data_IF_270862636890
#
_entry.id   IF_270862636890
#
_cell.length_a   1.000
_cell.length_b   1.000
_cell.length_c   1.000
_cell.angle_alpha   90.00
_cell.angle_beta   90.00
_cell.angle_gamma   90.00
#
_symmetry.space_group_name_H-M   'P 1'
#
loop_
_entity.id
_entity.type
_entity.pdbx_description
1 polymer ?
#
# COMPACT_ATOMS: atom_id res chain seq x y z
N UNK A 1 0.85 -10.74 15.06
CA UNK A 1 0.38 -9.54 14.96
C UNK A 1 -0.33 -10.04 14.05
N UNK A 2 -1.61 -9.29 13.72
CA UNK A 2 -2.67 -9.77 13.07
C UNK A 2 -2.28 -8.55 11.67
N UNK A 3 -2.16 -9.22 10.50
CA UNK A 3 -2.04 -8.34 9.25
C UNK A 3 -3.71 -8.26 8.35
N UNK A 4 -3.94 -7.31 7.28
CA UNK A 4 -5.13 -7.45 6.63
C UNK A 4 -4.33 -6.88 5.12
N UNK A 5 -4.89 -7.95 4.21
CA UNK A 5 -4.79 -7.48 2.59
C UNK A 5 -5.69 -6.64 2.51
N UNK A 6 -5.20 -5.69 1.46
CA UNK A 6 -5.88 -4.51 0.84
C UNK A 6 -5.48 -4.55 -0.71
N UNK A 7 -6.39 -4.48 -1.55
CA UNK A 7 -6.39 -4.66 -2.58
C UNK A 7 -6.68 -3.01 -2.92
N UNK A 8 -6.14 -2.06 -3.75
CA UNK A 8 -6.38 -0.96 -4.20
C UNK A 8 -6.58 -1.30 -5.50
N UNK A 9 -7.94 -0.60 -5.96
CA UNK A 9 -8.22 -0.40 -7.72
C UNK A 9 -7.63 1.51 -8.07
N UNK A 10 -6.24 0.90 -9.11
CA UNK A 10 -5.46 2.12 -9.65
C UNK A 10 -6.25 2.18 -11.35
N UNK A 11 -6.84 3.62 -11.21
CA UNK A 11 -6.90 4.55 -12.52
C UNK A 11 -6.29 5.33 -12.72
N UNK A 12 -5.72 5.09 -14.38
CA UNK A 12 -4.95 6.06 -14.61
C UNK A 12 -5.24 5.87 -16.19
N UNK A 13 -5.96 7.48 -16.54
CA UNK A 13 -6.88 7.29 -18.00
C UNK A 13 -7.57 6.00 -18.29
N UNK A 14 -7.51 5.45 -19.34
CA UNK A 14 -8.46 3.89 -19.59
C UNK A 14 -7.48 3.22 -18.69
N UNK A 15 -6.82 2.84 -18.17
CA UNK A 15 -6.08 1.88 -17.69
C UNK A 15 -6.78 1.68 -16.36
N UNK A 16 -6.51 0.09 -15.92
CA UNK A 16 -7.33 0.28 -14.71
C UNK A 16 -5.68 -1.61 -14.31
N UNK A 17 -5.96 -0.86 -12.85
CA UNK A 17 -5.07 -2.35 -12.53
C UNK A 17 -5.31 -2.48 -10.92
N UNK A 18 -4.72 -3.32 -10.59
CA UNK A 18 -4.64 -3.38 -8.79
C UNK A 18 -3.22 -3.59 -8.05
N UNK A 19 -3.50 -2.85 -6.83
CA UNK A 19 -2.04 -2.82 -6.15
C UNK A 19 -2.37 -3.33 -4.85
N UNK A 20 -1.46 -4.78 -4.04
CA UNK A 20 -1.53 -5.37 -3.16
C UNK A 20 -0.83 -4.83 -2.14
N UNK A 21 -1.48 -4.22 -0.86
CA UNK A 21 -0.60 -4.32 0.61
C UNK A 21 -0.94 -4.57 1.44
N UNK A 22 0.03 -4.89 2.32
CA UNK A 22 -0.41 -5.83 3.78
C UNK A 22 -0.53 -4.67 4.69
N UNK A 23 -0.92 -4.87 5.85
CA UNK A 23 -0.69 -3.76 6.90
C UNK A 23 -0.99 -4.47 8.04
N UNK A 24 -0.68 -4.09 9.05
CA UNK A 24 -1.77 -4.28 10.64
C UNK A 24 -2.58 -4.25 10.60
N UNK A 25 -3.94 -4.72 11.40
CA UNK A 25 -5.15 -4.97 11.25
C UNK A 25 -5.24 -3.96 12.69
N UNK A 26 -5.96 -2.54 12.16
CA UNK A 26 -6.51 -2.08 12.71
C UNK A 26 -8.09 -1.07 12.33
N UNK A 27 -8.49 0.02 13.12
CA UNK A 27 -9.70 0.33 12.46
C UNK A 27 -9.50 1.29 11.74
N UNK A 28 -8.93 0.86 10.24
CA UNK A 28 -8.51 1.91 9.02
C UNK A 28 -10.50 2.26 8.17
N UNK A 29 -9.93 3.61 7.97
CA UNK A 29 -11.25 3.98 7.44
C UNK A 29 -10.62 3.99 6.19
N UNK A 30 -11.41 4.42 4.70
CA UNK A 30 -10.60 4.21 3.39
C UNK A 30 -9.68 5.10 2.93
N UNK A 31 -10.21 5.89 3.66
CA UNK A 31 -9.12 7.46 3.51
C UNK A 31 -7.92 7.21 4.33
N UNK A 32 -7.66 6.79 5.87
CA UNK A 32 -6.84 6.08 6.40
C UNK A 32 -5.66 5.16 5.64
N UNK A 33 -6.28 4.44 4.64
CA UNK A 33 -5.84 3.11 4.11
C UNK A 33 -5.37 4.34 3.20
N UNK A 34 -5.77 4.40 2.34
CA UNK A 34 -5.12 5.75 1.06
C UNK A 34 -4.51 6.52 1.52
N UNK A 35 -4.19 7.12 2.44
CA UNK A 35 -3.47 8.32 3.11
C UNK A 35 -2.25 7.52 3.51
N UNK A 36 -2.14 6.52 4.26
CA UNK A 36 -1.04 5.60 4.79
C UNK A 36 -0.42 4.96 3.58
N UNK A 37 -1.22 4.30 2.45
CA UNK A 37 0.03 4.09 1.30
C UNK A 37 0.12 5.10 0.38
N UNK A 38 -0.16 5.94 -0.16
CA UNK A 38 -0.45 6.70 -1.35
C UNK A 38 0.37 8.46 -1.15
N UNK A 39 0.28 8.58 0.55
CA UNK A 39 0.71 10.13 0.85
C UNK A 39 2.09 10.52 0.78
N UNK A 40 3.08 11.12 0.96
CA UNK A 40 2.30 12.44 0.95
C UNK A 40 1.98 13.16 -0.69
N UNK A 41 1.88 12.54 -1.83
CA UNK A 41 1.56 12.91 -3.02
C UNK A 41 -0.09 12.68 -3.37
N UNK A 42 -0.84 13.62 -3.14
CA UNK A 42 -1.48 14.01 -3.41
C UNK A 42 -3.27 13.96 -2.76
N UNK A 43 -4.24 14.11 -2.54
CA UNK A 43 -5.39 14.59 -1.50
C UNK A 43 -6.62 13.41 -1.45
N UNK A 44 -7.52 13.27 -0.50
CA UNK A 44 -8.31 12.39 -0.59
C UNK A 44 -9.92 13.48 -1.17
N UNK A 45 -10.60 12.82 -2.31
CA UNK A 45 -11.59 13.44 -2.54
C UNK A 45 -12.91 12.87 -1.88
N UNK A 46 -13.77 13.27 -0.82
CA UNK A 46 -14.16 12.47 0.23
C UNK A 46 -15.84 12.37 -0.77
N UNK A 47 -15.99 13.10 -1.59
CA UNK A 47 -17.05 13.13 -2.38
C UNK A 47 -17.49 11.64 -3.07
N UNK A 48 -15.91 11.20 -3.53
CA UNK A 48 -16.18 9.85 -4.02
C UNK A 48 -14.95 9.17 -3.77
N UNK A 49 -14.73 9.08 -2.66
CA UNK A 49 -14.13 8.12 -1.91
C UNK A 49 -12.67 7.46 -2.19
N UNK A 50 -12.37 8.37 -3.18
CA UNK A 50 -10.84 7.93 -3.74
C UNK A 50 -9.27 9.45 -3.32
N UNK A 51 -8.38 8.49 -3.15
CA UNK A 51 -7.27 9.55 -3.47
C UNK A 51 -6.73 9.87 -4.74
N UNK A 52 -6.68 10.99 -5.02
CA UNK A 52 -6.23 11.69 -6.50
C UNK A 52 -4.45 12.31 -6.51
N UNK A 53 -3.57 11.48 -7.03
CA UNK A 53 -2.38 12.12 -6.90
C UNK A 53 -2.37 13.65 -7.32
N UNK A 54 -1.20 14.31 -6.96
CA UNK A 54 -1.12 15.48 -7.41
C UNK A 54 -1.28 16.43 -8.40
N UNK A 55 -1.13 15.23 -10.05
CA UNK A 55 -1.41 15.23 -10.99
C UNK A 55 -2.84 15.56 -12.00
N UNK A 56 -3.41 14.67 -11.12
CA UNK A 56 -4.59 14.04 -11.26
C UNK A 56 -4.41 13.50 -12.14
N UNK A 57 -3.85 12.37 -12.48
CA UNK A 57 -3.42 11.31 -13.52
C UNK A 57 -4.24 10.12 -12.84
N UNK A 58 -3.55 10.35 -11.64
CA UNK A 58 -4.35 8.69 -11.31
C UNK A 58 -5.05 8.51 -9.80
N UNK A 59 -5.88 7.53 -10.29
CA UNK A 59 -7.05 7.97 -9.12
C UNK A 59 -7.12 6.45 -8.07
N UNK A 60 -6.79 6.51 -6.78
CA UNK A 60 -6.82 4.94 -6.00
C UNK A 60 -7.71 5.17 -5.21
N UNK A 61 -8.48 3.83 -5.45
CA UNK A 61 -9.39 3.51 -4.20
C UNK A 61 -9.47 2.15 -3.72
N UNK A 62 -9.99 2.22 -2.35
CA UNK A 62 -9.98 0.30 -1.82
C UNK A 62 -10.71 -0.36 -2.47
N UNK A 63 -10.71 -1.37 -3.27
CA UNK A 63 -11.13 -2.18 -3.81
C UNK A 63 -11.85 -3.38 -2.96
N UNK A 64 -11.06 -3.77 -2.00
CA UNK A 64 -11.44 -4.79 -0.91
C UNK A 64 -10.25 -5.16 -0.16
N UNK A 65 -11.30 -5.51 1.03
CA UNK A 65 -10.01 -6.02 2.29
C UNK A 65 -10.74 -6.88 3.04
N UNK A 66 -9.15 -7.92 3.16
CA UNK A 66 -9.77 -9.09 3.71
C UNK A 66 -8.56 -9.33 4.96
N UNK A 67 -8.72 -10.46 5.71
CA UNK A 67 -7.90 -11.08 6.53
C UNK A 67 -6.63 -11.68 6.19
N UNK A 68 -5.54 -11.51 5.97
CA UNK A 68 -3.93 -12.72 6.06
C UNK A 68 -3.82 -13.68 7.05
N UNK A 69 -2.89 -14.82 6.44
CA UNK A 69 -2.42 -15.08 7.01
C UNK A 69 -0.32 -15.21 7.43
N UNK A 70 -0.02 -15.20 7.94
CA UNK A 70 1.55 -14.88 7.96
C UNK A 70 1.84 -16.10 6.30
N UNK A 71 1.34 -17.08 6.63
CA UNK A 71 1.68 -18.21 5.26
C UNK A 71 1.12 -17.65 3.65
N UNK A 72 0.30 -17.01 4.04
CA UNK A 72 -0.37 -16.69 2.99
C UNK A 72 0.63 -15.44 2.18
N UNK A 73 0.59 -14.26 3.50
CA UNK A 73 1.69 -13.24 3.12
C UNK A 73 2.96 -13.53 2.69
N UNK A 74 3.50 -14.79 3.10
CA UNK A 74 4.80 -14.99 2.62
C UNK A 74 5.06 -15.72 1.26
N UNK A 75 3.74 -16.33 1.25
CA UNK A 75 3.69 -16.99 -0.47
C UNK A 75 3.77 -15.69 -1.64
N UNK A 76 3.01 -14.64 -1.12
CA UNK A 76 2.66 -13.45 -1.90
C UNK A 76 4.00 -12.69 -1.76
N UNK A 77 4.76 -12.48 -1.40
CA UNK A 77 5.94 -11.87 -0.85
C UNK A 77 7.18 -12.78 -1.76
N UNK A 78 6.87 -13.69 -1.73
CA UNK A 78 8.06 -14.75 -2.82
C UNK A 78 7.84 -14.32 -4.03
N UNK A 79 6.27 -13.94 -4.77
CA UNK A 79 6.24 -13.91 -6.04
C UNK A 79 6.35 -12.45 -5.92
N UNK A 80 6.43 -11.20 -5.43
CA UNK A 80 6.61 -10.04 -5.49
C UNK A 80 4.81 -9.25 -5.99
N UNK A 81 4.25 -9.94 -5.26
CA UNK A 81 3.02 -9.80 -5.71
C UNK A 81 2.05 -9.04 -4.34
N UNK A 82 3.09 -8.56 -3.39
CA UNK A 82 2.12 -7.57 -2.39
C UNK A 82 3.43 -6.58 -1.87
N UNK A 83 3.05 -5.35 -1.06
CA UNK A 83 3.86 -5.23 -0.55
C UNK A 83 3.48 -5.06 0.89
N UNK A 84 4.41 -5.14 1.83
CA UNK A 84 4.41 -5.26 2.88
C UNK A 84 4.43 -3.97 4.10
N UNK A 85 3.75 -3.12 3.83
CA UNK A 85 4.21 -1.85 4.30
C UNK A 85 4.47 -1.83 5.99
N UNK A 86 4.10 -3.18 6.80
CA UNK A 86 4.71 -2.89 8.66
C UNK A 86 6.62 -3.18 8.39
N UNK A 87 6.41 -4.48 7.47
CA UNK A 87 7.75 -4.52 7.51
C UNK A 87 8.40 -3.87 6.57
N UNK A 88 8.24 -3.53 5.50
CA UNK A 88 8.80 -2.52 4.86
C UNK A 88 9.06 -0.74 5.17
N UNK A 89 8.12 -0.41 5.99
CA UNK A 89 7.91 0.68 6.20
C UNK A 89 9.01 1.10 7.62
N UNK A 90 8.74 -0.23 8.75
CA UNK A 90 8.70 -0.06 10.15
C UNK A 90 9.50 -1.43 10.47
N UNK A 91 10.56 -1.82 9.94
CA UNK A 91 11.57 -2.60 9.97
C UNK A 91 12.85 -1.68 10.01
N UNK A 92 13.62 -1.06 11.41
CA UNK A 92 14.77 -0.32 11.07
C UNK A 92 15.88 -1.34 10.22
N UNK A 93 15.74 -2.44 9.83
CA UNK A 93 17.12 -3.55 10.30
C UNK A 93 16.76 -3.03 7.81
N UNK A 94 15.56 -3.38 7.69
CA UNK A 94 15.27 -2.82 6.25
C UNK A 94 15.80 -1.42 5.23
N UNK A 95 15.53 -0.61 6.04
CA UNK A 95 15.79 0.99 6.17
C UNK A 95 17.33 0.97 5.56
N UNK A 96 17.69 0.47 7.17
CA UNK A 96 19.43 0.70 7.26
C UNK A 96 20.04 -0.10 6.19
N UNK A 97 19.60 -1.36 5.72
CA UNK A 97 19.88 -1.78 4.48
C UNK A 97 19.99 -0.74 2.78
N UNK A 98 18.82 -0.47 2.94
CA UNK A 98 18.53 0.27 2.08
C UNK A 98 19.18 1.84 1.51
N UNK A 99 19.31 2.69 3.23
CA UNK A 99 20.99 3.02 3.24
C UNK A 99 22.02 2.70 2.54
N UNK A 100 22.59 2.04 3.00
CA UNK A 100 23.83 1.25 3.41
C UNK A 100 23.68 0.88 1.76
N UNK A 101 23.10 0.21 1.05
CA UNK A 101 23.22 0.23 -0.41
C UNK A 101 23.65 1.21 -1.28
N UNK A 102 23.10 2.46 -0.61
CA UNK A 102 23.20 3.63 -1.56
C UNK A 102 24.42 4.05 -1.59
N UNK A 103 24.82 3.94 0.35
CA UNK A 103 26.20 4.56 0.12
C UNK A 103 27.51 3.72 -0.02
N UNK A 104 26.80 2.30 -0.32
CA UNK A 104 28.33 1.94 -0.66
C UNK A 104 28.43 1.47 -2.90
N UNK A 105 26.85 2.54 -3.30
CA UNK A 105 27.42 2.61 -4.52
C UNK A 105 28.04 3.95 -4.76
#
# INVERSE_FOLDING_TARGET
>A
MKKILVTFKVVQGEQEFYEYVSLKDDEWTDEDLLEEVYAPNGLYNKEYNYWEDDYGQRIFKVHFISSITDEELKVLKKFNMVYDIWEDLHSPEKYNYKENKNAEE
#
